data_IF_339941002637
#
_entry.id   IF_339941002637
#
_cell.length_a   1.000
_cell.length_b   1.000
_cell.length_c   1.000
_cell.angle_alpha   90.00
_cell.angle_beta   90.00
_cell.angle_gamma   90.00
#
_symmetry.space_group_name_H-M   'P 1'
#
loop_
_entity.id
_entity.type
_entity.pdbx_description
1 polymer ?
#
# COMPACT_ATOMS: atom_id res chain seq x y z
N UNK A 1 10.84 1.89 -6.90
CA UNK A 1 9.73 1.21 -6.56
C UNK A 1 9.73 -0.33 -7.06
N UNK A 2 10.70 -0.54 -8.42
CA UNK A 2 10.21 -1.81 -8.60
C UNK A 2 11.77 -2.80 -7.70
N UNK A 3 12.67 -2.48 -8.13
CA UNK A 3 14.01 -2.78 -7.36
C UNK A 3 14.32 -2.70 -5.78
N UNK A 4 13.15 -2.30 -5.24
CA UNK A 4 12.85 -2.07 -3.89
C UNK A 4 11.99 -3.19 -3.26
N UNK A 5 10.61 -3.26 -4.24
CA UNK A 5 9.83 -4.14 -3.76
C UNK A 5 10.35 -5.32 -3.89
N UNK A 6 11.23 -5.86 -5.18
CA UNK A 6 11.77 -6.94 -5.67
C UNK A 6 12.83 -7.90 -4.59
N UNK A 7 13.70 -6.86 -3.94
CA UNK A 7 14.49 -6.77 -2.96
C UNK A 7 13.87 -6.94 -1.52
N UNK A 8 12.65 -6.52 -0.97
CA UNK A 8 12.05 -6.83 -0.03
C UNK A 8 11.31 -8.39 -0.05
N UNK A 9 10.94 -8.82 -1.28
CA UNK A 9 10.51 -9.92 -1.84
C UNK A 9 11.50 -11.38 -1.32
N UNK A 10 12.42 -10.69 -2.49
CA UNK A 10 13.65 -11.79 -1.77
C UNK A 10 14.28 -11.57 -0.21
N UNK A 11 14.43 -11.07 0.31
CA UNK A 11 14.52 -10.35 1.75
C UNK A 11 13.77 -11.34 3.08
N UNK A 12 11.86 -11.93 2.14
CA UNK A 12 11.16 -12.38 2.63
C UNK A 12 10.32 -11.66 3.81
N UNK A 13 10.13 -10.29 3.32
CA UNK A 13 9.73 -9.32 4.26
C UNK A 13 8.24 -9.55 3.84
N UNK A 14 7.36 -10.11 3.20
CA UNK A 14 6.24 -10.33 2.74
C UNK A 14 5.80 -11.47 3.15
N UNK A 15 6.69 -12.33 3.55
CA UNK A 15 6.27 -13.30 4.45
C UNK A 15 5.27 -13.68 5.87
N UNK A 16 5.60 -12.39 6.28
CA UNK A 16 5.09 -12.46 7.75
C UNK A 16 3.97 -11.06 7.39
N UNK A 17 4.04 -10.30 6.63
CA UNK A 17 2.39 -10.01 6.00
C UNK A 17 1.06 -10.32 5.84
N UNK A 18 0.27 -10.07 6.05
CA UNK A 18 -1.33 -10.34 6.03
C UNK A 18 -1.67 -9.50 4.80
N UNK A 19 -1.04 -8.47 4.19
CA UNK A 19 -1.16 -7.97 2.76
C UNK A 19 -0.37 -6.41 2.49
N UNK A 20 -0.41 -5.70 1.42
CA UNK A 20 0.09 -4.79 1.22
C UNK A 20 -0.75 -3.44 0.68
N UNK A 21 -0.66 -2.21 1.71
CA UNK A 21 -1.61 -1.52 1.11
C UNK A 21 -1.02 -0.48 0.53
N UNK A 22 -0.76 0.11 -0.36
CA UNK A 22 -0.39 0.78 -1.26
C UNK A 22 -0.99 2.82 -0.81
N UNK A 23 0.08 3.39 -0.40
CA UNK A 23 -0.24 4.95 -0.79
C UNK A 23 -0.44 5.80 -1.85
N UNK A 24 -0.39 7.17 -1.78
CA UNK A 24 -0.43 7.84 -2.92
C UNK A 24 1.23 8.42 -3.47
N UNK A 25 1.57 7.88 -4.39
CA UNK A 25 2.41 8.52 -5.24
C UNK A 25 2.71 9.74 -5.77
N UNK A 26 3.10 10.44 -5.93
CA UNK A 26 3.20 12.05 -6.20
C UNK A 26 4.03 12.31 -7.35
N UNK A 27 4.12 11.37 -8.22
CA UNK A 27 4.69 11.58 -9.82
C UNK A 27 4.67 13.25 -10.81
N UNK A 28 5.52 13.26 -11.21
CA UNK A 28 5.22 14.74 -11.90
C UNK A 28 4.81 13.98 -13.78
N UNK A 29 5.51 13.23 -13.86
CA UNK A 29 5.49 12.94 -15.11
C UNK A 29 4.36 11.40 -15.24
N UNK A 30 3.64 12.05 -16.13
CA UNK A 30 2.58 10.97 -16.38
C UNK A 30 2.73 9.49 -17.40
N UNK A 31 3.65 9.79 -18.06
CA UNK A 31 4.47 8.18 -18.24
C UNK A 31 4.98 7.54 -17.34
N UNK A 32 5.82 8.12 -16.57
CA UNK A 32 6.55 7.63 -15.22
C UNK A 32 5.38 6.87 -14.66
N UNK A 33 4.48 7.59 -13.95
CA UNK A 33 2.73 7.01 -13.45
C UNK A 33 2.47 5.77 -13.55
N UNK A 34 2.02 5.94 -14.68
CA UNK A 34 1.49 5.18 -15.92
C UNK A 34 2.61 3.53 -15.62
N UNK A 35 3.50 4.06 -15.60
CA UNK A 35 4.74 3.21 -16.12
C UNK A 35 4.77 1.74 -14.33
N UNK A 36 4.63 2.46 -13.45
CA UNK A 36 4.97 2.77 -11.99
C UNK A 36 3.17 1.66 -11.65
N UNK A 37 2.51 2.19 -11.85
CA UNK A 37 1.08 1.42 -12.09
C UNK A 37 0.81 0.24 -12.65
N UNK A 38 0.92 0.48 -14.04
CA UNK A 38 0.35 -0.86 -15.19
C UNK A 38 1.39 -1.64 -14.77
N UNK A 39 2.93 -1.20 -14.68
CA UNK A 39 3.65 -2.23 -14.95
C UNK A 39 4.42 -2.72 -13.35
N UNK A 40 4.73 -2.09 -12.41
CA UNK A 40 5.39 -2.50 -11.37
C UNK A 40 4.39 -2.90 -10.63
N UNK A 41 3.62 -2.15 -9.98
CA UNK A 41 2.52 -2.57 -9.05
C UNK A 41 2.03 -3.39 -9.70
N UNK A 42 1.22 -3.65 -11.04
CA UNK A 42 0.12 -4.54 -11.06
C UNK A 42 1.04 -6.14 -10.99
N UNK A 43 2.61 -5.66 -11.87
CA UNK A 43 3.31 -7.50 -11.74
C UNK A 43 3.65 -7.52 -10.35
N UNK A 44 4.04 -6.62 -9.45
CA UNK A 44 4.06 -7.23 -7.90
C UNK A 44 3.13 -7.92 -7.00
N UNK A 45 1.74 -6.93 -7.65
CA UNK A 45 0.40 -7.56 -7.33
C UNK A 45 0.13 -9.06 -7.87
N UNK A 46 0.23 -8.91 -9.17
CA UNK A 46 -0.17 -10.60 -9.52
C UNK A 46 1.05 -11.70 -8.83
N UNK A 47 2.33 -11.46 -8.42
CA UNK A 47 2.89 -12.43 -8.15
C UNK A 47 3.10 -12.30 -6.50
N UNK A 48 2.59 -11.43 -6.11
CA UNK A 48 3.13 -11.53 -4.04
C UNK A 48 1.30 -12.59 -4.04
N UNK A 49 1.78 -13.32 -2.98
CA UNK A 49 1.12 -14.27 -2.45
C UNK A 49 -0.11 -14.10 -1.03
N UNK A 50 -0.17 -13.00 -1.22
CA UNK A 50 -1.01 -11.69 -0.35
C UNK A 50 -2.02 -10.32 -0.50
N UNK A 51 -2.42 -10.43 -0.48
CA UNK A 51 -3.95 -9.37 -1.02
C UNK A 51 -3.02 -8.05 -1.34
N UNK A 52 -2.67 -6.95 -2.23
CA UNK A 52 -2.41 -5.84 -2.37
C UNK A 52 -3.38 -4.76 -3.19
N UNK A 53 -3.62 -4.18 -2.48
CA UNK A 53 -4.17 -2.79 -2.61
C UNK A 53 -3.90 -0.95 -2.75
N UNK A 54 -4.69 -0.82 -3.32
CA UNK A 54 -3.72 1.01 -3.35
C UNK A 54 -5.21 1.94 -2.74
N UNK A 55 -5.06 3.24 -2.96
CA UNK A 55 -5.75 4.13 -2.46
C UNK A 55 -5.58 4.45 -0.91
N UNK A 56 -4.74 4.10 -0.35
CA UNK A 56 -4.96 4.69 1.38
C UNK A 56 -4.71 5.85 1.20
N UNK A 57 -4.81 7.17 1.88
CA UNK A 57 -4.75 8.46 1.83
C UNK A 57 -3.70 8.48 2.70
N UNK A 58 -2.49 8.05 2.39
CA UNK A 58 -0.91 8.59 3.10
C UNK A 58 0.18 8.48 1.82
N UNK A 59 1.16 9.23 1.99
CA UNK A 59 1.89 9.56 1.16
C UNK A 59 2.11 11.02 1.16
N UNK A 60 3.13 11.62 -0.13
CA UNK A 60 3.62 12.94 -0.52
C UNK A 60 2.50 13.79 -0.77
N UNK A 61 0.81 13.63 -0.72
CA UNK A 61 0.40 14.22 -1.25
C UNK A 61 -0.21 15.12 0.09
N UNK A 62 -0.02 16.64 0.15
CA UNK A 62 -0.17 17.24 0.76
C UNK A 62 -1.95 17.37 1.53
N UNK A 63 -2.83 17.17 0.27
CA UNK A 63 -4.35 17.04 0.50
C UNK A 63 -4.72 16.06 0.86
N UNK A 64 -3.94 14.73 0.97
CA UNK A 64 -4.20 13.52 1.24
C UNK A 64 -2.88 12.68 2.30
N UNK A 65 -2.88 12.99 3.42
CA UNK A 65 -1.72 12.83 4.18
C UNK A 65 -2.57 12.56 5.52
N UNK A 66 -3.23 10.98 5.50
CA UNK A 66 -3.69 10.76 7.09
C UNK A 66 -2.50 10.20 7.82
N UNK A 67 -2.46 10.77 9.20
CA UNK A 67 -1.79 9.94 9.81
C UNK A 67 -2.04 8.38 9.81
N UNK A 68 -1.13 7.40 9.88
CA UNK A 68 -1.24 6.35 9.74
C UNK A 68 -0.44 5.60 11.49
N UNK A 69 -1.24 5.01 12.65
CA UNK A 69 -0.58 4.62 13.34
C UNK A 69 0.19 3.65 13.16
N UNK A 70 1.37 3.48 13.44
CA UNK A 70 2.64 2.68 13.51
C UNK A 70 2.84 1.04 14.71
N UNK A 71 2.41 0.34 14.57
CA UNK A 71 2.34 -1.07 15.15
C UNK A 71 1.41 -1.20 16.00
N UNK A 72 0.21 -0.34 15.84
CA UNK A 72 -1.35 -0.66 15.70
C UNK A 72 -2.22 -1.63 14.83
N UNK A 73 -2.96 -2.42 15.87
CA UNK A 73 -4.07 -3.57 15.40
C UNK A 73 -4.88 -2.84 14.33
N UNK A 74 -5.01 -3.47 13.43
CA UNK A 74 -5.77 -2.89 11.96
C UNK A 74 -6.52 -4.68 11.85
N UNK A 75 -7.58 -3.94 10.94
CA UNK A 75 -8.67 -5.18 10.68
C UNK A 75 -8.84 -4.84 8.79
N UNK A 76 -8.16 -5.06 7.95
CA UNK A 76 -8.46 -4.86 6.57
C UNK A 76 -9.65 -5.72 5.99
N UNK A 77 -10.60 -5.28 5.52
CA UNK A 77 -11.99 -5.88 4.95
C UNK A 77 -11.53 -5.92 3.53
N UNK A 78 -11.67 -6.88 2.61
CA UNK A 78 -11.41 -6.85 1.45
C UNK A 78 -13.09 -6.72 0.89
N UNK A 79 -12.88 -7.10 -0.72
CA UNK A 79 -14.50 -6.78 -1.29
C UNK A 79 -14.58 -5.61 -2.62
N UNK A 80 -15.72 -6.02 -2.61
CA UNK A 80 -16.28 -4.21 -3.78
C UNK A 80 -15.58 -2.67 -3.14
N UNK A 81 -16.07 -2.82 -1.96
CA UNK A 81 -15.46 -1.94 -0.99
C UNK A 81 -14.52 -2.46 -0.37
N UNK A 82 -13.24 -1.80 -0.52
CA UNK A 82 -12.36 -2.04 0.89
C UNK A 82 -12.07 -1.40 1.77
N UNK A 83 -11.85 -1.96 3.05
CA UNK A 83 -12.16 -0.91 4.37
C UNK A 83 -10.96 -1.30 5.23
N UNK A 84 -9.65 -0.69 5.43
CA UNK A 84 -9.00 -0.50 6.63
C UNK A 84 -9.55 0.13 8.08
N UNK A 85 -9.96 -0.64 8.98
CA UNK A 85 -9.57 -0.08 10.24
C UNK A 85 -8.65 -0.02 11.45
N UNK A 86 -8.07 0.86 11.82
CA UNK A 86 -7.15 0.80 12.91
C UNK A 86 -7.98 0.83 13.92
N UNK A 87 -7.51 -0.14 14.95
CA UNK A 87 -7.97 0.25 16.52
C UNK A 87 -6.91 1.17 17.50
N UNK A 88 -6.81 2.58 17.07
CA UNK A 88 -6.10 3.45 17.66
C UNK A 88 -6.93 3.82 18.97
N UNK A 89 -6.36 4.11 20.18
CA UNK A 89 -6.40 4.65 21.29
C UNK A 89 -7.03 6.38 21.20
N UNK A 90 -6.89 6.61 20.06
CA UNK A 90 -7.23 7.99 19.40
C UNK A 90 -8.35 7.52 18.71
N UNK A 91 -9.54 8.09 18.95
CA UNK A 91 -11.16 7.52 18.63
C UNK A 91 -11.23 7.21 17.11
N UNK A 92 -11.95 6.85 16.33
CA UNK A 92 -12.31 6.10 15.06
C UNK A 92 -11.73 7.38 13.77
N UNK A 93 -10.74 7.05 13.26
CA UNK A 93 -10.77 7.88 11.73
C UNK A 93 -11.40 7.14 10.97
#
# INVERSE_FOLDING_TARGET
MDRMLSQFAQAGWFNQAKAVVLGHFLLQDAAERRRLWNDVFARFASEAKIPVLAGLPVGHDPRRQMTLPLNTPARLYLGLTPRLHVSSGIGEA
#
